data_IF_209636943280
#
_entry.id   IF_209636943280
#
_cell.length_a   1.000
_cell.length_b   1.000
_cell.length_c   1.000
_cell.angle_alpha   90.00
_cell.angle_beta   90.00
_cell.angle_gamma   90.00
#
_symmetry.space_group_name_H-M   'P 1'
#
loop_
_entity.id
_entity.type
_entity.pdbx_description
1 polymer ?
#
# COMPACT_ATOMS: atom_id res chain seq x y z
N UNK A 1 -15.23 -5.69 -30.16
CA UNK A 1 -13.80 -5.86 -28.58
C UNK A 1 -13.67 -7.64 -28.40
N UNK A 2 -12.60 -8.32 -28.36
CA UNK A 2 -12.49 -9.35 -27.86
C UNK A 2 -12.21 -9.84 -26.38
N UNK A 3 -12.78 -10.96 -26.00
CA UNK A 3 -12.52 -11.57 -24.83
C UNK A 3 -10.94 -11.12 -24.02
N UNK A 4 -10.20 -11.10 -24.88
CA UNK A 4 -8.87 -10.68 -24.92
C UNK A 4 -8.73 -9.16 -23.74
N UNK A 5 -9.58 -8.49 -24.47
CA UNK A 5 -9.14 -7.66 -24.31
C UNK A 5 -10.09 -7.02 -23.32
N UNK A 6 -11.19 -7.41 -22.76
CA UNK A 6 -12.18 -7.50 -21.57
C UNK A 6 -11.49 -7.69 -20.45
N UNK A 7 -10.58 -8.98 -20.83
CA UNK A 7 -9.87 -9.79 -19.67
C UNK A 7 -8.59 -8.54 -19.08
N UNK A 8 -7.86 -8.01 -20.58
CA UNK A 8 -7.10 -6.87 -20.16
C UNK A 8 -7.54 -5.64 -19.60
N UNK A 9 -8.45 -5.32 -19.43
CA UNK A 9 -9.10 -4.19 -18.82
C UNK A 9 -9.83 -4.54 -17.82
N UNK A 10 -10.24 -5.77 -17.06
CA UNK A 10 -10.64 -6.44 -16.12
C UNK A 10 -9.19 -6.37 -15.06
N UNK A 11 -8.09 -6.63 -15.78
CA UNK A 11 -6.51 -7.12 -14.94
C UNK A 11 -6.08 -6.26 -14.91
N UNK A 12 -6.11 -5.09 -15.63
CA UNK A 12 -5.09 -3.40 -14.92
C UNK A 12 -6.50 -2.84 -14.18
N UNK A 13 -7.79 -2.99 -13.80
CA UNK A 13 -8.38 -2.23 -13.09
C UNK A 13 -8.17 -3.09 -11.31
N UNK A 14 -7.72 -4.24 -11.04
CA UNK A 14 -7.67 -5.27 -10.28
C UNK A 14 -5.99 -4.59 -9.87
N UNK A 15 -5.29 -4.41 -10.97
CA UNK A 15 -3.83 -3.82 -10.70
C UNK A 15 -3.51 -2.54 -9.66
N UNK A 16 -4.67 -1.70 -10.72
CA UNK A 16 -4.64 -0.06 -10.05
C UNK A 16 -5.68 -0.17 -8.44
N UNK A 17 -6.40 -1.01 -8.11
CA UNK A 17 -7.12 -1.21 -6.82
C UNK A 17 -5.89 -1.58 -6.00
N UNK A 18 -5.00 -2.91 -6.30
CA UNK A 18 -4.29 -3.18 -5.52
C UNK A 18 -3.20 -2.18 -4.95
N UNK A 19 -2.83 -1.01 -6.24
CA UNK A 19 -1.89 -0.23 -5.64
C UNK A 19 -2.54 0.69 -5.23
N UNK A 20 -4.11 1.51 -4.79
CA UNK A 20 -4.80 2.11 -4.02
C UNK A 20 -4.69 1.71 -2.63
N UNK A 21 -4.74 0.77 -2.93
CA UNK A 21 -5.07 0.27 -1.05
C UNK A 21 -3.69 0.18 -0.12
N UNK A 22 -2.39 0.29 -0.32
CA UNK A 22 -1.27 0.86 -0.04
C UNK A 22 -1.28 1.87 0.32
N UNK A 23 -1.37 2.62 -0.88
CA UNK A 23 -1.29 3.76 -1.00
C UNK A 23 -2.15 4.90 0.25
N UNK A 24 -3.27 4.54 0.52
CA UNK A 24 -3.69 5.08 1.09
C UNK A 24 -3.52 4.45 2.86
N UNK A 25 -3.27 3.28 2.84
CA UNK A 25 -2.61 2.69 3.96
C UNK A 25 -1.41 3.56 4.65
N UNK A 26 -0.52 3.54 3.72
CA UNK A 26 1.17 4.62 3.84
C UNK A 26 0.13 6.06 4.29
N UNK A 27 -0.70 6.48 3.59
CA UNK A 27 -0.90 7.93 3.81
C UNK A 27 -1.43 7.89 4.73
N UNK A 28 -2.08 6.89 5.81
CA UNK A 28 -2.92 7.38 6.96
C UNK A 28 -2.19 6.86 8.35
N UNK A 29 -0.93 5.51 7.78
CA UNK A 29 0.08 5.46 9.13
C UNK A 29 1.40 6.99 9.02
N UNK A 30 1.37 7.37 7.82
CA UNK A 30 2.49 8.36 7.70
C UNK A 30 1.50 9.90 8.56
N UNK A 31 0.61 10.27 8.34
CA UNK A 31 -0.19 11.16 8.79
C UNK A 31 -0.50 10.83 10.02
N UNK A 32 -0.88 9.58 10.28
CA UNK A 32 -0.82 9.14 12.21
C UNK A 32 0.16 9.42 12.93
N UNK A 33 1.24 9.04 12.67
CA UNK A 33 2.71 9.74 12.80
C UNK A 33 3.00 10.74 12.99
N UNK A 34 3.11 11.44 11.75
CA UNK A 34 3.09 12.77 12.37
C UNK A 34 2.50 13.64 13.57
N UNK A 35 1.36 13.43 13.12
CA UNK A 35 0.36 13.70 14.36
C UNK A 35 0.64 12.91 15.92
N UNK A 36 1.03 12.29 15.93
CA UNK A 36 1.97 11.46 17.56
C UNK A 36 2.64 12.29 17.79
N UNK A 37 4.09 12.46 16.74
CA UNK A 37 5.18 12.89 16.95
C UNK A 37 4.44 14.86 17.38
N UNK A 38 3.83 15.45 16.70
CA UNK A 38 3.35 16.83 17.13
C UNK A 38 2.99 16.63 18.65
N UNK A 39 2.27 15.46 19.02
CA UNK A 39 1.57 15.63 20.71
C UNK A 39 2.34 15.27 21.06
N UNK A 40 3.23 14.20 20.91
CA UNK A 40 4.65 13.66 22.03
C UNK A 40 5.71 13.22 21.76
N UNK A 41 6.42 14.26 21.27
CA UNK A 41 8.11 14.77 20.23
C UNK A 41 8.93 13.91 20.71
N UNK A 42 9.03 13.38 22.22
CA UNK A 42 9.43 12.87 22.78
C UNK A 42 9.93 11.30 21.92
N UNK A 43 8.49 10.79 21.88
CA UNK A 43 8.79 9.95 20.99
C UNK A 43 9.02 9.54 19.86
N UNK A 44 9.20 10.85 19.13
CA UNK A 44 9.58 10.83 17.36
C UNK A 44 10.12 9.40 17.07
N UNK A 45 11.09 8.98 17.63
CA UNK A 45 12.18 7.90 17.22
C UNK A 45 11.50 6.88 17.05
N UNK A 46 10.70 6.27 18.17
CA UNK A 46 9.83 5.22 18.34
C UNK A 46 9.02 5.08 17.65
N UNK A 47 7.83 6.24 17.12
CA UNK A 47 7.01 6.12 16.24
C UNK A 47 7.79 6.43 14.69
N UNK A 48 8.79 6.93 14.63
CA UNK A 48 9.17 6.49 13.47
C UNK A 48 9.61 4.96 13.06
N UNK A 49 10.18 4.42 13.62
CA UNK A 49 10.55 3.22 13.49
C UNK A 49 9.32 2.17 13.65
N UNK A 50 7.92 2.36 14.50
CA UNK A 50 6.48 1.51 14.25
C UNK A 50 6.26 2.02 12.44
N UNK A 51 6.41 3.38 12.20
CA UNK A 51 5.89 3.64 11.19
C UNK A 51 6.78 3.43 9.85
N UNK A 52 8.03 2.79 9.67
CA UNK A 52 8.72 2.10 8.58
C UNK A 52 8.19 0.49 9.06
N UNK A 53 8.02 0.50 9.91
CA UNK A 53 7.98 -1.16 10.20
C UNK A 53 6.17 -1.26 9.19
N UNK A 54 5.44 -0.49 9.62
CA UNK A 54 3.95 -0.06 9.07
C UNK A 54 4.29 0.00 7.51
N UNK A 55 4.61 1.04 6.89
CA UNK A 55 5.04 0.98 5.40
C UNK A 55 5.58 -0.24 4.84
N UNK A 56 6.54 -1.14 5.71
CA UNK A 56 7.34 -2.31 4.54
C UNK A 56 5.88 -3.26 5.14
N UNK A 57 5.34 -3.76 5.90
CA UNK A 57 4.02 -4.27 5.42
C UNK A 57 3.16 -4.08 4.71
N UNK A 58 3.11 -3.02 4.53
CA UNK A 58 1.78 -2.37 3.54
C UNK A 58 2.37 -2.57 1.68
N UNK A 59 3.80 -2.03 1.79
CA UNK A 59 4.35 -2.58 0.35
C UNK A 59 4.47 -4.15 -0.10
N UNK A 60 5.03 -5.00 1.16
CA UNK A 60 4.83 -6.35 1.18
C UNK A 60 3.36 -6.98 0.68
N UNK A 61 2.99 -6.34 1.27
CA UNK A 61 1.01 -7.08 0.59
C UNK A 61 0.64 -6.37 -0.76
N UNK A 62 1.19 -5.07 -1.33
CA UNK A 62 1.63 -4.67 -2.61
C UNK A 62 2.08 -5.30 -3.56
N UNK A 63 3.46 -5.84 -2.99
CA UNK A 63 4.11 -6.75 -4.05
C UNK A 63 3.56 -7.95 -4.19
N UNK A 64 3.20 -8.83 -3.10
CA UNK A 64 2.18 -9.52 -3.14
C UNK A 64 1.30 -9.83 -4.30
N UNK A 65 0.32 -8.83 -4.58
CA UNK A 65 -0.58 -8.64 -4.96
C UNK A 65 -0.17 -8.38 -6.89
N UNK A 66 1.12 -7.85 -6.50
CA UNK A 66 1.40 -7.73 -7.72
C UNK A 66 2.26 -8.99 -8.46
N UNK A 67 2.47 -9.69 -7.71
CA UNK A 67 3.21 -10.99 -7.94
C UNK A 67 1.83 -12.09 -8.05
N UNK A 68 0.71 -11.96 -7.52
CA UNK A 68 -0.26 -12.48 -7.84
C UNK A 68 -1.17 -12.25 -8.82
N UNK A 69 -1.35 -11.05 -9.39
CA UNK A 69 -1.55 -10.39 -10.99
C UNK A 69 -0.43 -11.10 -11.73
N UNK A 70 0.67 -10.85 -12.01
CA UNK A 70 1.33 -12.00 -12.86
C UNK A 70 1.56 -12.91 -13.14
N UNK A 71 1.01 -14.01 -11.71
CA UNK A 71 1.05 -15.60 -12.27
C UNK A 71 -0.35 -15.59 -12.82
N UNK A 72 -1.39 -14.77 -12.22
CA UNK A 72 -2.47 -15.44 -12.72
C UNK A 72 -3.17 -14.90 -13.89
N UNK A 73 -2.47 -13.73 -14.27
CA UNK A 73 -2.93 -13.74 -16.27
C UNK A 73 -2.15 -14.28 -16.74
#
# INVERSE_FOLDING_TARGET
MTLAEITGDISSIGYGLAAIGPGIGIGIVVGKTVEGVARQPELAGRLQVLMYIGIAFTEALAFIGIATYFFMS
#
